data_IF_797605309479
#
_entry.id   IF_797605309479
#
_cell.length_a   1.000
_cell.length_b   1.000
_cell.length_c   1.000
_cell.angle_alpha   90.00
_cell.angle_beta   90.00
_cell.angle_gamma   90.00
#
_symmetry.space_group_name_H-M   'P 1'
#
loop_
_entity.id
_entity.type
_entity.pdbx_description
1 polymer ?
#
# COMPACT_ATOMS: atom_id res chain seq x y z
N UNK A 1 -13.34 -22.02 -10.68
CA UNK A 1 -13.09 -21.69 -9.93
C UNK A 1 -11.52 -21.06 -9.97
N UNK A 2 -11.42 -19.65 -10.60
CA UNK A 2 -10.29 -19.33 -10.63
C UNK A 2 -9.75 -18.39 -9.58
N UNK A 3 -8.92 -19.09 -8.71
CA UNK A 3 -8.14 -18.51 -7.63
C UNK A 3 -7.39 -17.45 -8.31
N UNK A 4 -7.93 -16.20 -7.91
CA UNK A 4 -7.28 -14.89 -8.68
C UNK A 4 -5.76 -14.98 -7.64
N UNK A 5 -4.43 -15.41 -8.40
CA UNK A 5 -3.30 -15.14 -7.61
C UNK A 5 -3.14 -13.66 -7.00
N UNK A 6 -3.58 -12.96 -5.59
CA UNK A 6 -2.52 -12.19 -4.85
C UNK A 6 -1.59 -11.89 -5.61
N UNK A 7 -0.77 -10.94 -6.30
CA UNK A 7 0.49 -10.35 -6.54
C UNK A 7 0.58 -9.76 -5.68
N UNK A 8 1.76 -10.56 -4.40
CA UNK A 8 2.06 -9.80 -3.26
C UNK A 8 3.56 -9.46 -3.77
N UNK A 9 4.09 -8.14 -3.86
CA UNK A 9 5.34 -7.68 -4.81
C UNK A 9 5.84 -7.46 -3.66
N UNK A 10 6.77 -8.92 -3.01
CA UNK A 10 7.98 -8.34 -2.37
C UNK A 10 9.32 -7.87 -2.59
N UNK A 11 8.85 -6.52 -2.56
CA UNK A 11 10.40 -5.86 -2.90
C UNK A 11 11.02 -5.73 -1.67
N UNK A 12 12.03 -5.67 -1.28
CA UNK A 12 12.60 -6.01 -0.15
C UNK A 12 14.12 -5.16 0.05
N UNK A 13 13.80 -3.66 -0.41
CA UNK A 13 14.63 -2.85 -1.18
C UNK A 13 13.92 -1.30 -0.20
N UNK A 14 12.70 -1.10 -0.19
CA UNK A 14 12.04 0.75 0.08
C UNK A 14 10.72 0.05 1.06
N UNK A 15 11.03 0.69 2.65
CA UNK A 15 9.77 0.45 3.25
C UNK A 15 8.67 -0.11 2.96
N UNK A 16 8.34 -1.81 3.81
CA UNK A 16 7.31 -2.35 3.35
C UNK A 16 6.43 -2.24 3.84
N UNK A 17 5.63 -0.46 3.71
CA UNK A 17 4.00 -0.88 3.91
C UNK A 17 3.59 -1.29 2.40
N UNK A 18 3.18 -2.39 2.74
CA UNK A 18 2.43 -3.41 1.69
C UNK A 18 0.74 -3.32 2.07
N UNK A 19 -0.07 -2.31 1.00
CA UNK A 19 -1.49 -2.02 0.81
C UNK A 19 -1.71 -3.64 0.26
N UNK A 20 -2.66 -4.03 0.96
CA UNK A 20 -3.30 -5.06 0.53
C UNK A 20 -4.85 -4.61 0.51
N UNK A 21 -5.43 -4.38 -0.35
CA UNK A 21 -7.48 -3.91 -0.41
C UNK A 21 -8.05 -4.82 0.16
N UNK A 22 -8.78 -4.66 0.68
CA UNK A 22 -9.81 -5.66 1.80
C UNK A 22 -10.45 -6.69 0.80
N UNK A 23 -10.68 -7.75 1.30
CA UNK A 23 -11.24 -9.20 0.74
C UNK A 23 -12.63 -8.62 0.07
N UNK A 24 -13.04 -7.74 0.75
CA UNK A 24 -14.85 -7.39 0.29
C UNK A 24 -14.65 -6.16 -0.66
N UNK A 25 -15.58 -6.58 -1.81
CA UNK A 25 -15.53 -5.87 -3.21
C UNK A 25 -16.49 -4.40 -2.78
N UNK A 26 -16.66 -4.30 -1.67
CA UNK A 26 -17.44 -3.20 -1.50
C UNK A 26 -17.28 -2.33 -0.09
N UNK A 27 -16.27 -2.67 0.50
CA UNK A 27 -15.39 -2.19 1.80
C UNK A 27 -13.87 -1.25 1.39
N UNK A 28 -14.54 0.02 0.35
CA UNK A 28 -13.08 0.89 -0.11
C UNK A 28 -12.55 1.22 0.72
N UNK A 29 -13.10 1.63 2.45
CA UNK A 29 -13.00 2.33 2.99
C UNK A 29 -11.83 1.61 4.08
N UNK A 30 -10.94 0.89 3.99
CA UNK A 30 -9.86 -0.15 4.66
C UNK A 30 -9.14 -0.98 4.20
N UNK A 31 -8.02 -0.44 4.35
CA UNK A 31 -6.56 -0.98 3.54
C UNK A 31 -5.82 -2.02 5.08
N UNK A 32 -5.33 -3.08 4.53
CA UNK A 32 -4.62 -3.59 5.09
C UNK A 32 -3.12 -3.27 5.32
N UNK A 33 -2.29 -2.71 6.32
CA UNK A 33 -1.36 -2.33 6.52
C UNK A 33 -0.98 -3.23 7.32
N UNK A 34 0.60 -3.98 6.48
CA UNK A 34 1.40 -4.66 7.00
C UNK A 34 2.88 -3.76 7.51
N UNK A 35 3.14 -3.69 8.10
CA UNK A 35 4.93 -3.46 8.61
C UNK A 35 5.82 -4.36 9.26
N UNK A 36 7.02 -3.41 8.65
CA UNK A 36 8.42 -4.24 8.96
C UNK A 36 8.53 -4.61 10.14
N UNK A 37 8.23 -3.80 11.35
CA UNK A 37 8.30 -4.28 13.02
C UNK A 37 7.35 -4.99 13.13
N UNK A 38 5.83 -4.47 12.57
CA UNK A 38 4.77 -6.04 12.58
C UNK A 38 5.61 -7.35 12.66
N UNK A 39 6.31 -7.78 11.46
CA UNK A 39 7.16 -8.88 10.48
C UNK A 39 7.92 -9.11 11.51
N UNK A 40 8.97 -8.26 11.98
CA UNK A 40 9.81 -8.92 12.53
C UNK A 40 10.02 -8.74 14.26
N UNK A 41 8.52 -8.21 14.74
CA UNK A 41 8.37 -8.07 16.36
C UNK A 41 6.80 -9.69 16.50
N UNK A 42 6.23 -9.06 15.38
CA UNK A 42 5.21 -10.25 15.79
C UNK A 42 5.14 -11.76 15.05
N UNK A 43 5.58 -11.70 13.61
CA UNK A 43 6.34 -12.86 13.54
C UNK A 43 7.75 -13.49 13.53
N UNK A 44 8.65 -12.33 14.07
CA UNK A 44 9.97 -12.98 14.51
C UNK A 44 10.74 -13.29 12.72
N UNK A 45 10.27 -12.59 11.81
CA UNK A 45 10.72 -13.00 10.62
C UNK A 45 11.57 -12.15 10.43
N UNK A 46 13.72 -12.40 10.00
CA UNK A 46 14.03 -11.59 9.69
C UNK A 46 14.23 -11.00 8.04
N UNK A 47 14.96 -9.97 7.04
CA UNK A 47 14.78 -9.73 5.94
C UNK A 47 15.03 -11.25 4.73
N UNK A 48 16.30 -11.75 5.73
CA UNK A 48 17.14 -13.32 5.22
C UNK A 48 15.51 -13.80 5.38
N UNK A 49 15.24 -13.96 6.26
CA UNK A 49 14.22 -15.12 6.53
C UNK A 49 13.33 -14.91 5.30
N UNK A 50 12.64 -13.99 5.07
CA UNK A 50 11.99 -13.54 4.24
C UNK A 50 12.35 -14.26 2.52
N UNK A 51 13.40 -13.32 2.35
CA UNK A 51 14.15 -14.09 1.10
C UNK A 51 14.35 -15.58 0.79
N UNK A 52 14.90 -15.97 2.66
CA UNK A 52 14.41 -17.84 2.33
C UNK A 52 13.23 -18.36 1.99
N UNK A 53 12.27 -17.76 2.14
CA UNK A 53 10.78 -18.57 2.09
C UNK A 53 10.43 -18.08 0.99
N UNK A 54 10.77 -16.79 0.18
CA UNK A 54 10.51 -16.41 -0.95
C UNK A 54 11.15 -17.74 -2.24
N UNK A 55 12.29 -18.13 -1.74
CA UNK A 55 13.04 -18.50 -2.82
C UNK A 55 12.81 -20.33 -2.74
N UNK A 56 12.61 -20.94 -1.27
CA UNK A 56 12.16 -22.65 -1.48
C UNK A 56 10.75 -22.59 -1.67
N UNK A 57 9.47 -21.13 -1.44
CA UNK A 57 8.49 -21.86 -1.87
C UNK A 57 8.04 -21.33 -3.30
N UNK A 58 9.15 -19.98 -3.53
CA UNK A 58 8.73 -19.73 -4.95
C UNK A 58 7.55 -18.65 -4.90
N UNK A 59 7.81 -17.22 -5.85
CA UNK A 59 7.65 -15.93 -5.73
C UNK A 59 7.81 -15.57 -7.21
N UNK A 60 7.75 -14.21 -7.36
CA UNK A 60 7.68 -13.27 -8.63
C UNK A 60 9.17 -13.57 -9.51
N UNK A 61 10.09 -14.21 -8.69
CA UNK A 61 11.69 -14.68 -9.44
C UNK A 61 11.72 -15.77 -9.64
N UNK A 62 11.03 -16.84 -8.91
CA UNK A 62 11.30 -18.40 -8.91
C UNK A 62 9.99 -19.48 -8.66
N UNK A 63 10.58 -20.68 -9.24
CA UNK A 63 9.24 -21.73 -8.81
C UNK A 63 9.03 -22.24 -7.70
N UNK A 64 10.20 -21.74 -6.87
CA UNK A 64 10.55 -22.20 -5.64
C UNK A 64 10.78 -23.69 -5.80
N UNK A 65 10.87 -24.41 -4.29
CA UNK A 65 11.26 -26.03 -4.52
C UNK A 65 9.89 -26.71 -4.40
N UNK A 66 9.45 -28.07 -5.19
CA UNK A 66 8.50 -28.52 -5.13
C UNK A 66 8.13 -29.18 -3.84
N UNK A 67 6.82 -28.93 -3.53
CA UNK A 67 6.55 -29.88 -2.17
C UNK A 67 6.95 -28.40 -1.05
N UNK A 68 7.03 -28.03 -1.14
CA UNK A 68 7.87 -26.68 -0.42
C UNK A 68 6.71 -25.83 0.00
N UNK A 69 6.22 -26.14 1.11
CA UNK A 69 4.74 -24.93 1.51
C UNK A 69 5.43 -24.00 3.01
N UNK A 70 4.26 -23.14 2.77
CA UNK A 70 4.33 -22.16 4.02
C UNK A 70 4.46 -22.02 5.27
N UNK A 71 3.86 -23.69 5.61
CA UNK A 71 3.73 -24.30 6.94
C UNK A 71 5.34 -24.90 7.30
N UNK A 72 6.33 -25.38 6.32
CA UNK A 72 7.28 -26.13 6.41
C UNK A 72 8.59 -24.52 6.49
N UNK A 73 8.48 -23.66 5.70
CA UNK A 73 9.42 -22.64 5.46
C UNK A 73 9.61 -21.56 6.54
N UNK A 74 8.02 -21.55 7.11
CA UNK A 74 8.03 -20.76 8.33
C UNK A 74 8.46 -21.65 9.83
N UNK A 75 8.41 -22.54 10.00
CA UNK A 75 9.12 -23.28 11.05
C UNK A 75 10.61 -22.95 10.43
N UNK A 76 11.48 -23.62 9.32
CA UNK A 76 12.74 -23.55 9.25
C UNK A 76 13.22 -22.05 9.39
N UNK A 77 12.33 -20.67 9.04
CA UNK A 77 12.77 -19.52 9.04
C UNK A 77 12.88 -19.63 10.47
N UNK A 78 11.97 -19.57 11.41
CA UNK A 78 11.67 -19.36 13.18
C UNK A 78 12.72 -19.84 13.77
N UNK A 79 13.37 -20.96 13.07
CA UNK A 79 13.95 -21.92 13.94
C UNK A 79 15.59 -21.84 13.62
N UNK A 80 16.24 -21.81 12.64
CA UNK A 80 17.36 -21.85 11.99
C UNK A 80 17.79 -20.04 11.66
N UNK A 81 19.47 -20.03 11.68
CA UNK A 81 19.68 -18.87 10.81
C UNK A 81 20.11 -18.82 9.45
N UNK A 82 19.47 -19.52 8.63
CA UNK A 82 19.86 -19.74 7.39
C UNK A 82 19.32 -18.58 6.65
N UNK A 83 18.11 -18.56 6.96
CA UNK A 83 17.87 -17.08 6.08
C UNK A 83 19.10 -16.11 6.11
N UNK A 84 19.13 -15.06 7.28
CA UNK A 84 20.51 -14.55 7.88
C UNK A 84 21.73 -14.76 7.30
N UNK A 85 21.84 -15.57 7.58
CA UNK A 85 23.57 -16.22 6.36
C UNK A 85 23.22 -16.10 4.88
N UNK A 86 22.01 -16.61 4.95
CA UNK A 86 22.04 -16.91 3.19
C UNK A 86 22.07 -14.80 2.82
N UNK A 87 21.51 -14.08 3.74
CA UNK A 87 21.43 -12.37 2.98
C UNK A 87 22.56 -12.04 2.79
N UNK A 88 23.59 -12.81 4.31
CA UNK A 88 24.76 -12.39 4.91
C UNK A 88 25.71 -11.90 3.39
N UNK A 89 25.64 -13.59 3.18
CA UNK A 89 26.59 -14.71 2.46
C UNK A 89 26.41 -13.55 0.75
N UNK A 90 25.18 -13.57 0.35
CA UNK A 90 25.02 -12.95 -0.95
C UNK A 90 25.29 -11.29 -0.87
N UNK A 91 25.69 -10.33 0.39
CA UNK A 91 26.02 -9.58 0.29
C UNK A 91 27.73 -9.12 0.49
N UNK A 92 27.87 -10.18 0.75
CA UNK A 92 29.78 -10.10 1.50
C UNK A 92 30.33 -11.08 0.04
N UNK A 93 29.86 -11.85 -0.99
CA UNK A 93 30.77 -12.48 -1.38
C UNK A 93 30.47 -12.53 -2.65
N UNK A 94 31.69 -12.81 -3.81
CA UNK A 94 31.92 -12.87 -5.32
C UNK A 94 30.40 -13.93 -5.72
N UNK A 95 30.29 -13.76 -6.79
CA UNK A 95 28.74 -14.40 -7.35
C UNK A 95 29.75 -15.96 -7.30
N UNK A 96 30.97 -16.22 -8.02
CA UNK A 96 31.48 -17.32 -7.87
C UNK A 96 31.81 -18.53 -6.04
N UNK A 97 31.90 -17.02 -5.21
CA UNK A 97 32.26 -17.27 -3.68
C UNK A 97 30.88 -17.95 -3.34
N UNK A 98 30.10 -17.47 -3.36
CA UNK A 98 29.06 -17.49 -3.07
C UNK A 98 28.31 -19.02 -4.00
N UNK A 99 28.37 -19.28 -5.22
CA UNK A 99 27.52 -20.69 -5.50
C UNK A 99 28.72 -21.66 -4.77
N UNK A 100 30.14 -21.72 -4.33
CA UNK A 100 30.62 -22.46 -3.47
C UNK A 100 29.68 -22.52 -2.24
N UNK A 101 29.86 -21.93 -1.65
CA UNK A 101 29.01 -20.96 -0.06
C UNK A 101 27.75 -21.95 -0.50
N UNK A 102 27.14 -21.91 -1.43
CA UNK A 102 25.76 -22.25 -1.93
C UNK A 102 25.37 -23.89 -1.77
N UNK A 103 26.50 -24.69 -1.95
CA UNK A 103 26.54 -25.88 -1.71
C UNK A 103 26.50 -26.63 0.03
N UNK A 104 26.92 -25.48 0.84
CA UNK A 104 27.07 -25.97 1.95
C UNK A 104 25.73 -25.79 2.52
N UNK A 105 25.12 -24.59 1.69
CA UNK A 105 23.54 -24.16 2.38
C UNK A 105 22.83 -25.26 1.97
N UNK A 106 22.70 -26.08 0.99
CA UNK A 106 22.15 -26.90 0.51
C UNK A 106 22.33 -28.34 1.49
N UNK A 107 23.42 -28.44 1.51
CA UNK A 107 23.80 -29.98 2.71
C UNK A 107 23.28 -29.16 3.97
N UNK A 108 23.49 -28.26 4.90
CA UNK A 108 22.38 -27.86 5.93
C UNK A 108 21.04 -27.73 5.74
N UNK A 109 20.43 -27.74 4.52
CA UNK A 109 18.85 -27.57 4.08
C UNK A 109 18.84 -29.32 4.29
N UNK A 110 19.09 -29.94 3.64
CA UNK A 110 19.28 -31.08 3.34
C UNK A 110 19.07 -31.64 5.07
N UNK A 111 20.23 -31.46 5.75
CA UNK A 111 20.07 -31.92 7.10
C UNK A 111 18.86 -31.83 7.62
N UNK A 112 18.75 -29.99 8.15
CA UNK A 112 17.60 -29.83 8.56
C UNK A 112 16.33 -30.65 8.80
N UNK A 113 16.05 -30.69 7.09
CA UNK A 113 14.64 -31.20 6.69
C UNK A 113 14.65 -32.92 6.67
N UNK A 114 15.73 -33.55 6.61
CA UNK A 114 15.81 -35.05 6.68
C UNK A 114 16.22 -35.13 7.94
N UNK A 115 16.36 -34.94 8.89
CA UNK A 115 16.84 -34.97 10.12
C UNK A 115 16.14 -34.54 11.37
N UNK A 116 15.57 -33.56 10.67
CA UNK A 116 14.65 -32.67 11.87
C UNK A 116 15.33 -32.32 13.53
N UNK A 117 16.94 -31.79 12.71
CA UNK A 117 18.61 -31.77 13.97
C UNK A 117 18.38 -30.87 15.35
N UNK A 118 16.95 -30.01 14.94
CA UNK A 118 16.33 -29.27 16.15
C UNK A 118 15.55 -29.38 16.69
N UNK A 119 15.03 -30.49 16.50
CA UNK A 119 13.59 -30.73 16.65
C UNK A 119 12.26 -29.62 16.61
N UNK A 120 12.80 -28.58 15.67
CA UNK A 120 11.98 -27.58 15.20
C UNK A 120 10.63 -28.04 14.28
N UNK A 121 10.84 -29.47 13.81
CA UNK A 121 10.00 -29.32 13.09
C UNK A 121 9.10 -30.88 13.09
N UNK A 122 7.69 -30.92 13.12
CA UNK A 122 6.62 -31.85 13.42
C UNK A 122 7.26 -33.11 12.96
N UNK A 123 7.70 -33.11 11.75
CA UNK A 123 8.11 -34.22 11.31
C UNK A 123 9.42 -33.76 10.23
N UNK A 124 9.75 -35.02 9.69
CA UNK A 124 10.93 -35.03 8.65
C UNK A 124 10.31 -34.63 6.99
N UNK A 125 10.72 -33.91 6.24
CA UNK A 125 10.67 -33.31 5.49
C UNK A 125 11.45 -34.44 4.17
N UNK A 126 12.00 -35.12 4.56
CA UNK A 126 12.63 -36.17 3.27
C UNK A 126 12.64 -35.33 1.62
N UNK A 127 11.51 -35.84 1.02
CA UNK A 127 10.75 -35.60 0.31
C UNK A 127 11.17 -33.88 -0.22
N UNK A 128 10.83 -33.16 0.52
CA UNK A 128 11.35 -31.89 -0.19
C UNK A 128 12.53 -31.47 -0.46
N UNK A 129 13.68 -32.00 0.56
CA UNK A 129 14.77 -32.33 0.94
C UNK A 129 15.46 -32.56 -0.75
N UNK A 130 15.16 -33.63 -0.97
CA UNK A 130 15.50 -34.62 -2.33
C UNK A 130 15.08 -33.69 -4.12
N UNK A 131 14.37 -32.75 -3.27
CA UNK A 131 13.71 -31.89 -4.60
C UNK A 131 14.53 -30.71 -4.69
N UNK A 132 15.43 -30.13 -3.89
CA UNK A 132 16.06 -28.97 -3.77
C UNK A 132 17.61 -29.35 -5.06
N UNK A 133 17.41 -28.17 -5.68
CA UNK A 133 17.90 -28.32 -7.02
C UNK A 133 19.81 -28.21 -6.51
N UNK A 134 20.57 -28.79 -6.79
CA UNK A 134 22.18 -28.92 -6.65
C UNK A 134 22.54 -27.33 -7.16
N UNK A 135 21.55 -26.34 -7.94
CA UNK A 135 21.99 -25.07 -8.23
C UNK A 135 21.26 -24.05 -7.47
N UNK A 136 20.80 -24.69 -6.00
CA UNK A 136 20.37 -23.79 -5.28
C UNK A 136 21.08 -22.73 -4.65
N UNK A 137 20.41 -21.54 -4.11
CA UNK A 137 19.59 -20.66 -4.68
C UNK A 137 20.73 -20.29 -5.95
N UNK A 138 19.80 -19.78 -7.15
CA UNK A 138 20.46 -19.34 -8.21
C UNK A 138 20.92 -17.63 -7.92
N UNK A 139 21.88 -17.52 -7.84
CA UNK A 139 22.95 -16.03 -7.42
C UNK A 139 21.83 -15.09 -8.52
N UNK A 140 21.51 -15.40 -9.41
CA UNK A 140 20.45 -14.36 -10.37
C UNK A 140 19.49 -14.23 -9.87
N UNK A 141 18.71 -15.07 -9.07
CA UNK A 141 17.16 -15.06 -8.64
C UNK A 141 17.48 -14.31 -7.17
N UNK A 142 18.39 -14.69 -6.80
CA UNK A 142 18.38 -14.26 -5.03
C UNK A 142 19.39 -12.80 -6.08
N UNK A 143 19.54 -11.76 -6.76
CA UNK A 143 20.09 -10.97 -6.44
C UNK A 143 18.47 -9.77 -7.37
N UNK A 144 17.40 -10.70 -7.95
CA UNK A 144 16.35 -9.70 -8.16
C UNK A 144 15.18 -9.65 -6.90
N UNK A 145 15.46 -10.22 -5.68
CA UNK A 145 15.23 -10.10 -4.39
C UNK A 145 16.31 -8.70 -3.60
N UNK A 146 17.59 -8.92 -3.82
CA UNK A 146 18.20 -8.02 -2.68
C UNK A 146 18.51 -7.15 -3.64
N UNK A 147 19.13 -6.68 -4.78
CA UNK A 147 18.87 -5.73 -5.60
C UNK A 147 17.60 -5.41 -6.78
N UNK A 148 16.64 -4.93 -5.69
CA UNK A 148 15.46 -4.64 -6.91
C UNK A 148 15.84 -3.09 -8.01
N UNK A 149 15.83 -3.97 -9.33
CA UNK A 149 15.78 -2.45 -10.16
C UNK A 149 14.66 -1.87 -9.92
N UNK A 150 14.97 -0.78 -8.83
CA UNK A 150 13.33 0.21 -8.84
C UNK A 150 13.97 1.37 -9.77
N UNK A 151 13.15 2.21 -10.16
CA UNK A 151 12.84 3.60 -10.64
C UNK A 151 13.82 4.80 -9.98
N UNK A 152 14.06 4.03 -8.55
CA UNK A 152 14.91 5.70 -7.93
C UNK A 152 16.26 5.14 -8.32
N UNK A 153 16.85 3.76 -8.40
CA UNK A 153 18.13 2.94 -8.82
C UNK A 153 18.09 3.25 -10.48
N UNK A 154 17.36 3.63 -10.93
CA UNK A 154 17.41 3.97 -12.78
C UNK A 154 17.25 5.48 -13.04
N UNK A 155 18.03 6.36 -11.92
CA UNK A 155 18.67 7.84 -12.24
C UNK A 155 17.59 8.34 -12.34
N UNK A 156 16.30 8.24 -12.20
CA UNK A 156 14.81 8.89 -11.80
C UNK A 156 15.90 9.84 -10.81
N UNK A 157 15.55 11.13 -11.10
CA UNK A 157 16.10 11.87 -10.33
C UNK A 157 14.54 12.05 -8.90
N UNK A 158 15.26 12.32 -8.14
CA UNK A 158 14.10 12.22 -6.49
C UNK A 158 12.99 12.02 -6.51
N UNK A 159 12.39 11.43 -6.65
CA UNK A 159 10.86 11.32 -6.99
C UNK A 159 10.30 12.50 -6.55
N UNK A 160 9.87 13.44 -7.35
CA UNK A 160 9.33 14.85 -7.39
C UNK A 160 8.53 15.04 -5.61
N UNK A 161 9.48 15.30 -5.04
CA UNK A 161 8.80 15.57 -3.71
C UNK A 161 7.84 16.71 -4.01
N UNK A 162 7.90 17.19 -4.82
CA UNK A 162 6.20 17.91 -4.85
C UNK A 162 5.21 17.15 -5.59
N UNK A 163 4.87 16.05 -4.73
CA UNK A 163 3.29 15.60 -4.67
C UNK A 163 2.43 16.95 -4.65
N UNK A 164 2.23 17.24 -5.94
CA UNK A 164 1.39 18.21 -5.75
C UNK A 164 0.25 17.95 -5.96
N UNK A 165 -0.42 18.15 -4.66
CA UNK A 165 -2.05 18.66 -4.61
C UNK A 165 -2.45 18.95 -5.58
N UNK A 166 -3.37 18.51 -6.64
CA UNK A 166 -3.77 19.57 -8.24
C UNK A 166 -5.47 19.46 -8.01
N UNK A 167 -5.89 20.90 -7.91
CA UNK A 167 -7.70 20.74 -7.58
C UNK A 167 -7.86 20.13 -9.18
N UNK A 168 -8.63 18.95 -9.06
CA UNK A 168 -9.80 18.31 -10.21
C UNK A 168 -9.91 19.11 -11.32
N UNK A 169 -9.56 19.48 -12.35
CA UNK A 169 -10.49 20.19 -13.50
C UNK A 169 -11.57 19.57 -14.00
N UNK A 170 -12.48 20.07 -13.11
CA UNK A 170 -13.85 19.80 -13.43
C UNK A 170 -14.79 19.93 -14.76
N UNK A 171 -13.77 21.17 -15.49
CA UNK A 171 -14.39 21.05 -16.99
C UNK A 171 -13.79 19.88 -17.44
N UNK A 172 -12.37 20.00 -17.51
CA UNK A 172 -12.01 18.52 -18.42
C UNK A 172 -12.60 17.09 -17.98
N UNK A 173 -12.89 17.03 -16.94
CA UNK A 173 -14.06 15.98 -16.25
C UNK A 173 -14.98 15.67 -16.65
N UNK A 174 -15.86 16.94 -16.96
CA UNK A 174 -17.00 16.92 -17.55
C UNK A 174 -17.09 16.57 -18.70
N UNK A 175 -16.43 16.80 -19.54
CA UNK A 175 -15.98 16.87 -21.20
C UNK A 175 -15.49 15.00 -21.00
N UNK A 176 -14.83 14.79 -20.00
CA UNK A 176 -14.16 13.57 -20.25
C UNK A 176 -15.71 12.05 -20.16
N UNK A 177 -16.32 12.80 -19.18
CA UNK A 177 -17.70 12.04 -18.89
C UNK A 177 -18.76 12.24 -20.08
N UNK A 178 -18.60 13.28 -20.49
CA UNK A 178 -19.35 13.17 -22.29
C UNK A 178 -19.11 12.28 -22.85
N UNK A 179 -17.73 12.51 -23.09
CA UNK A 179 -17.08 11.78 -24.39
C UNK A 179 -16.59 10.41 -23.81
N UNK A 180 -16.20 9.41 -23.14
CA UNK A 180 -16.82 8.58 -23.07
C UNK A 180 -17.03 7.68 -21.76
N UNK A 181 -17.82 8.00 -21.46
CA UNK A 181 -19.47 7.35 -20.06
C UNK A 181 -20.76 7.85 -21.29
N UNK A 182 -20.70 8.69 -21.84
CA UNK A 182 -22.01 9.29 -22.63
C UNK A 182 -23.05 10.05 -21.77
N UNK A 183 -22.78 9.98 -20.52
CA UNK A 183 -23.59 11.10 -19.65
C UNK A 183 -23.71 12.37 -20.46
N UNK A 184 -25.30 12.50 -19.89
CA UNK A 184 -26.04 13.29 -20.76
C UNK A 184 -25.69 14.57 -19.56
N UNK A 185 -25.75 16.19 -19.81
CA UNK A 185 -25.39 17.34 -18.69
C UNK A 185 -26.34 17.16 -17.50
N UNK A 186 -27.14 16.85 -17.70
CA UNK A 186 -28.12 16.61 -15.98
C UNK A 186 -27.44 15.58 -15.40
N UNK A 187 -27.24 14.68 -15.64
CA UNK A 187 -26.37 13.60 -15.10
C UNK A 187 -25.39 13.69 -15.17
N UNK A 188 -24.65 14.50 -15.49
CA UNK A 188 -23.07 14.69 -15.51
C UNK A 188 -23.13 15.66 -13.86
N UNK A 189 -24.17 16.74 -14.25
CA UNK A 189 -24.05 17.90 -12.84
C UNK A 189 -24.72 16.90 -11.42
N UNK A 190 -25.73 16.04 -11.64
CA UNK A 190 -25.59 14.81 -10.37
C UNK A 190 -24.90 14.62 -10.16
N UNK A 191 -24.16 13.79 -10.57
CA UNK A 191 -22.57 13.05 -10.10
C UNK A 191 -22.03 13.11 -9.77
N UNK A 192 -21.69 15.09 -10.45
CA UNK A 192 -20.80 15.39 -10.07
C UNK A 192 -20.72 16.26 -8.19
N UNK A 193 -22.22 16.85 -8.44
CA UNK A 193 -22.38 17.13 -6.98
C UNK A 193 -22.33 15.98 -6.06
N UNK A 194 -23.21 14.82 -6.38
CA UNK A 194 -23.38 13.63 -5.36
C UNK A 194 -22.09 12.53 -5.23
N UNK A 195 -20.73 12.92 -6.05
CA UNK A 195 -19.86 11.99 -5.96
C UNK A 195 -18.40 12.32 -5.91
N UNK A 196 -18.35 14.11 -6.69
CA UNK A 196 -17.12 14.47 -6.77
C UNK A 196 -16.80 15.68 -5.92
N UNK A 197 -17.66 16.32 -5.59
CA UNK A 197 -17.29 17.60 -4.76
C UNK A 197 -16.71 17.65 -3.26
N UNK A 198 -17.28 16.23 -2.68
CA UNK A 198 -16.96 16.26 -1.15
C UNK A 198 -15.21 16.34 -1.63
N UNK A 199 -14.90 15.62 -2.84
CA UNK A 199 -13.31 15.22 -2.81
C UNK A 199 -12.95 16.39 -3.27
N UNK A 200 -13.39 17.13 -4.16
CA UNK A 200 -12.95 18.19 -4.96
C UNK A 200 -12.70 19.32 -3.79
N UNK A 201 -13.56 19.11 -2.61
CA UNK A 201 -13.70 20.81 -1.61
C UNK A 201 -12.61 20.25 -0.26
N UNK A 202 -12.45 18.87 -0.07
CA UNK A 202 -11.68 18.95 1.24
C UNK A 202 -10.40 19.33 0.32
N UNK A 203 -9.91 18.66 -0.54
CA UNK A 203 -8.78 18.89 -1.33
C UNK A 203 -8.49 20.19 -1.43
N UNK A 204 -9.33 21.04 -1.99
CA UNK A 204 -9.25 22.70 -1.32
C UNK A 204 -8.95 23.49 -0.06
N UNK A 205 -9.66 22.27 1.07
CA UNK A 205 -9.68 22.91 2.36
C UNK A 205 -7.75 22.43 2.41
N UNK A 206 -7.30 21.13 1.69
CA UNK A 206 -6.04 21.09 2.11
C UNK A 206 -5.20 21.99 1.82
N UNK A 207 -5.47 22.80 0.78
CA UNK A 207 -4.07 23.37 0.08
C UNK A 207 -4.52 25.30 0.91
N UNK A 208 -5.09 25.17 1.34
CA UNK A 208 -5.37 26.25 2.16
C UNK A 208 -3.45 26.56 3.52
N UNK A 209 -3.09 28.06 3.63
CA UNK A 209 -1.98 27.92 4.12
C UNK A 209 -2.48 28.34 5.51
N UNK A 210 -1.61 27.85 6.62
CA UNK A 210 -2.49 28.24 8.16
C UNK A 210 -2.35 29.67 8.52
N UNK A 211 -2.11 30.39 8.08
CA UNK A 211 -2.57 31.98 8.34
C UNK A 211 -2.27 32.89 6.70
N UNK A 212 -3.33 32.92 6.68
CA UNK A 212 -3.43 33.88 5.06
C UNK A 212 -5.07 34.66 5.04
N UNK A 213 -5.03 35.75 4.98
CA UNK A 213 -6.18 36.82 4.37
C UNK A 213 -7.33 35.73 4.27
N UNK A 214 -6.97 35.13 3.10
CA UNK A 214 -8.05 34.15 1.83
C UNK A 214 -8.78 33.41 2.99
N UNK A 215 -8.77 33.03 4.23
CA UNK A 215 -9.03 32.53 5.48
C UNK A 215 -10.79 33.33 5.76
N UNK A 216 -11.36 34.58 5.41
CA UNK A 216 -11.97 35.34 5.87
C UNK A 216 -13.15 34.64 4.96
N UNK A 217 -12.92 34.39 3.48
CA UNK A 217 -13.86 34.25 2.51
C UNK A 217 -14.27 32.81 2.43
N UNK A 218 -13.65 32.12 3.03
CA UNK A 218 -13.96 30.60 3.32
C UNK A 218 -14.49 29.90 4.52
N UNK A 219 -14.63 31.21 5.55
CA UNK A 219 -14.96 30.86 6.57
C UNK A 219 -16.60 31.54 6.20
N UNK A 220 -16.71 32.64 5.83
CA UNK A 220 -18.20 32.54 5.00
C UNK A 220 -18.73 31.63 3.78
N UNK A 221 -18.02 30.45 3.48
CA UNK A 221 -17.90 29.36 2.76
C UNK A 221 -18.39 28.03 3.63
N UNK A 222 -18.51 27.99 4.80
CA UNK A 222 -19.14 26.94 5.29
C UNK A 222 -19.12 26.73 6.80
N UNK A 223 -19.97 26.22 7.57
CA UNK A 223 -20.45 25.89 8.69
C UNK A 223 -20.04 24.70 9.32
N UNK A 224 -19.75 24.86 10.93
CA UNK A 224 -19.67 23.55 11.36
C UNK A 224 -20.89 23.78 12.36
N UNK A 225 -21.67 22.39 12.07
CA UNK A 225 -22.72 22.08 12.55
C UNK A 225 -22.75 21.42 14.01
N UNK A 226 -22.10 20.03 14.14
CA UNK A 226 -21.93 19.36 15.18
C UNK A 226 -20.51 18.23 14.89
N UNK A 227 -20.25 18.59 16.11
CA UNK A 227 -19.00 17.11 16.12
C UNK A 227 -19.62 15.54 15.73
N UNK A 228 -19.00 15.00 15.36
CA UNK A 228 -19.71 13.23 14.99
C UNK A 228 -18.31 13.01 15.35
N UNK A 229 -18.93 11.31 15.66
CA UNK A 229 -17.37 10.01 15.25
C UNK A 229 -18.40 9.70 14.51
N UNK A 230 -17.13 9.80 13.23
CA UNK A 230 -17.40 8.64 12.05
C UNK A 230 -17.02 6.98 12.66
N UNK A 231 -17.69 5.98 13.46
CA UNK A 231 -17.03 4.41 13.55
C UNK A 231 -16.49 4.55 12.83
N UNK A 232 -15.52 4.21 11.63
CA UNK A 232 -14.44 3.30 11.37
C UNK A 232 -14.29 2.13 12.12
N UNK A 233 -14.49 0.94 11.42
CA UNK A 233 -14.58 -0.70 11.94
C UNK A 233 -13.55 -0.60 12.79
N UNK A 234 -12.20 0.15 12.87
CA UNK A 234 -11.36 -0.16 13.93
C UNK A 234 -10.81 0.97 14.71
N UNK A 235 -10.86 2.32 14.15
CA UNK A 235 -10.24 3.20 14.65
C UNK A 235 -11.50 4.65 14.67
N UNK A 236 -11.54 5.26 16.02
CA UNK A 236 -12.16 6.47 15.89
C UNK A 236 -11.89 7.09 15.67
N UNK A 237 -12.08 8.32 14.11
CA UNK A 237 -11.80 9.65 13.27
C UNK A 237 -12.80 10.57 14.00
N UNK A 238 -12.44 11.58 14.82
CA UNK A 238 -13.00 12.78 15.44
C UNK A 238 -13.47 13.21 13.90
N UNK A 239 -14.82 13.38 13.69
CA UNK A 239 -15.00 14.27 12.22
C UNK A 239 -16.19 15.21 12.73
N UNK A 240 -16.37 16.47 12.04
CA UNK A 240 -17.01 17.23 12.28
C UNK A 240 -18.33 17.63 11.04
N UNK A 241 -19.60 17.20 11.24
CA UNK A 241 -20.41 17.70 10.14
C UNK A 241 -20.33 19.45 10.00
N UNK A 242 -20.04 19.42 8.30
CA UNK A 242 -19.92 21.01 7.77
C UNK A 242 -20.66 20.92 7.05
N UNK A 243 -21.27 22.21 7.34
CA UNK A 243 -22.31 23.03 5.94
C UNK A 243 -21.81 23.79 5.10
N UNK A 244 -22.14 23.35 3.82
CA UNK A 244 -21.13 24.39 2.73
C UNK A 244 -21.60 24.96 1.69
N UNK A 245 -22.27 26.02 1.39
CA UNK A 245 -22.30 26.88 0.62
C UNK A 245 -22.11 26.72 -1.23
N UNK A 246 -22.44 26.20 -1.90
CA UNK A 246 -22.24 26.06 -3.14
C UNK A 246 -22.31 26.96 -3.90
N UNK A 247 -22.73 27.95 -3.47
CA UNK A 247 -22.81 29.24 -4.35
C UNK A 247 -21.60 29.81 -4.76
N UNK A 248 -20.64 29.57 -3.19
CA UNK A 248 -19.58 30.35 -3.02
C UNK A 248 -18.33 29.18 -4.45
N UNK A 249 -18.57 28.41 -4.99
CA UNK A 249 -17.46 27.70 -5.30
C UNK A 249 -17.79 27.25 -7.28
N UNK A 250 -19.08 27.99 -7.56
CA UNK A 250 -19.43 27.92 -8.94
C UNK A 250 -19.10 29.43 -9.85
N UNK A 251 -18.22 30.51 -9.58
CA UNK A 251 -18.33 31.21 -10.41
C UNK A 251 -17.07 30.67 -11.88
N UNK A 252 -16.62 29.84 -11.75
CA UNK A 252 -15.06 29.90 -12.55
C UNK A 252 -15.44 28.84 -13.08
N UNK A 253 -15.93 27.36 -12.87
CA UNK A 253 -16.11 26.03 -13.71
C UNK A 253 -17.16 25.11 -14.15
N UNK A 254 -18.18 25.96 -13.77
CA UNK A 254 -19.14 25.57 -14.36
C UNK A 254 -20.23 26.86 -15.10
N UNK A 255 -19.94 26.96 -16.27
CA UNK A 255 -20.68 28.31 -16.94
C UNK A 255 -21.95 28.49 -17.32
N UNK A 256 -22.92 29.18 -16.78
CA UNK A 256 -24.28 29.29 -16.81
C UNK A 256 -25.18 28.58 -16.33
N UNK A 257 -24.88 27.08 -15.58
CA UNK A 257 -25.92 26.06 -15.35
C UNK A 257 -26.46 26.73 -14.16
N UNK A 258 -28.35 27.33 -14.15
CA UNK A 258 -28.71 28.40 -13.70
C UNK A 258 -28.30 27.54 -12.11
N UNK A 259 -28.35 27.93 -10.72
CA UNK A 259 -28.12 27.18 -9.70
C UNK A 259 -29.60 27.17 -8.92
N UNK A 260 -30.56 26.24 -9.48
CA UNK A 260 -31.44 25.76 -9.19
C UNK A 260 -31.93 24.47 -8.28
N UNK A 261 -32.20 24.65 -6.75
CA UNK A 261 -32.07 23.56 -6.23
C UNK A 261 -30.60 23.15 -4.98
N UNK A 262 -29.58 23.14 -5.07
CA UNK A 262 -28.53 22.89 -4.65
C UNK A 262 -28.49 24.10 -3.48
N UNK A 263 -28.94 24.40 -2.56
CA UNK A 263 -28.43 25.36 -2.00
C UNK A 263 -27.60 25.41 -0.64
N UNK A 264 -26.92 24.38 0.13
CA UNK A 264 -25.87 23.42 0.66
C UNK A 264 -25.97 22.00 0.39
N UNK A 265 -24.25 21.75 0.46
CA UNK A 265 -23.77 20.77 0.07
C UNK A 265 -23.47 20.23 2.22
N UNK A 266 -23.60 18.77 2.50
CA UNK A 266 -22.92 18.30 4.17
C UNK A 266 -22.00 17.26 3.35
N UNK A 267 -21.04 17.68 4.43
CA UNK A 267 -19.72 16.67 4.60
C UNK A 267 -19.12 16.34 5.73
N UNK A 268 -19.00 14.95 6.05
CA UNK A 268 -17.81 15.03 6.97
C UNK A 268 -16.19 15.26 6.83
N UNK A 269 -15.80 15.59 8.08
CA UNK A 269 -14.25 16.21 7.64
C UNK A 269 -13.55 16.21 9.07
N UNK A 270 -12.38 15.23 8.74
CA UNK A 270 -11.54 15.15 10.02
C UNK A 270 -11.15 16.16 10.70
N UNK A 271 -11.20 15.61 12.08
CA UNK A 271 -10.75 17.09 12.96
C UNK A 271 -9.59 17.70 12.70
N UNK A 272 -8.42 16.60 12.42
CA UNK A 272 -7.04 17.06 12.56
C UNK A 272 -7.16 18.03 11.02
N UNK A 273 -7.86 17.90 10.12
CA UNK A 273 -8.04 18.76 8.89
C UNK A 273 -8.54 20.36 9.24
N UNK A 274 -9.83 20.29 10.09
CA UNK A 274 -10.24 21.23 10.43
C UNK A 274 -9.32 22.12 11.52
N UNK A 275 -9.27 21.56 12.41
CA UNK A 275 -7.59 21.90 13.50
C UNK A 275 -6.76 22.74 12.96
N UNK A 276 -6.38 22.45 11.64
CA UNK A 276 -5.13 23.16 10.60
C UNK A 276 -5.53 24.05 9.80
N UNK A 277 -7.11 24.73 9.32
CA UNK A 277 -7.50 25.47 8.27
C UNK A 277 -8.67 27.02 9.67
N UNK A 278 -9.20 26.03 10.48
CA UNK A 278 -9.63 26.35 11.48
C UNK A 278 -9.74 26.27 12.94
N UNK A 279 -8.13 26.74 13.28
CA UNK A 279 -8.51 26.38 15.13
C UNK A 279 -8.92 26.37 15.85
N UNK A 280 -9.92 27.92 15.44
CA UNK A 280 -10.72 28.90 16.61
C UNK A 280 -12.13 28.23 16.74
N UNK A 281 -12.79 26.92 15.59
CA UNK A 281 -13.60 26.53 15.24
C UNK A 281 -14.00 25.22 15.94
N UNK A 282 -12.88 24.64 16.23
CA UNK A 282 -12.71 23.31 16.62
C UNK A 282 -12.77 22.88 17.92
#
# INVERSE_FOLDING_TARGET
MHHEKVCCHFSVDVLPLIFVGAKNDKDYLNVQVFMEDGLEHGCSLTRGDQLLIALLIGGDYDAGVPGCGIEIMHKVALHSKIGQMLLDAFLSMTPDEFSEWAKELIEDLHTLLSTNSYNSLERRYKAVAEHIPQGFPQHAVVSKYVHTFTSFLAGAAALPWDISFYQPDLVNLADFCRQHLSWEDDAIVEKMYGGIWEGAYLHALCKLPKCSADQADLRQTFKIISPSTLMALRHDIEVYSIKVDCRCLGRNTLGNATPGQLSALYMHVPKVILSHIAPEVV
#
